data_IF_068495312757
#
_entry.id   IF_068495312757
#
_cell.length_a   1.000
_cell.length_b   1.000
_cell.length_c   1.000
_cell.angle_alpha   90.00
_cell.angle_beta   90.00
_cell.angle_gamma   90.00
#
_symmetry.space_group_name_H-M   'P 1'
#
loop_
_entity.id
_entity.type
_entity.pdbx_description
1 polymer ?
#
# COMPACT_ATOMS: atom_id res chain seq x y z
N UNK A 1 4.24 47.52 -19.99
CA UNK A 1 3.41 47.23 -19.63
C UNK A 1 2.23 46.43 -19.84
N UNK A 2 1.51 45.42 -18.97
CA UNK A 2 0.24 44.67 -19.82
C UNK A 2 0.83 43.16 -20.25
N UNK A 3 1.65 42.66 -19.20
CA UNK A 3 1.19 40.97 -19.27
C UNK A 3 0.28 40.88 -18.09
N UNK A 4 -0.71 40.37 -19.14
CA UNK A 4 -2.27 40.12 -18.04
C UNK A 4 -2.86 38.85 -19.15
N UNK A 5 -3.14 37.67 -18.20
CA UNK A 5 -3.89 36.85 -19.33
C UNK A 5 -5.46 37.13 -18.28
N UNK A 6 -6.33 36.56 -19.10
CA UNK A 6 -7.65 36.54 -18.86
C UNK A 6 -8.41 35.25 -18.44
N UNK A 7 -8.71 34.81 -17.21
CA UNK A 7 -9.23 33.80 -16.81
C UNK A 7 -11.10 34.13 -17.18
N UNK A 8 -11.41 33.32 -18.28
CA UNK A 8 -12.46 33.31 -18.70
C UNK A 8 -13.53 31.45 -18.63
N UNK A 9 -14.12 32.01 -17.73
CA UNK A 9 -15.30 30.89 -17.87
C UNK A 9 -15.99 30.46 -19.12
N UNK A 10 -15.62 28.92 -19.79
CA UNK A 10 -15.87 28.56 -21.07
C UNK A 10 -17.44 28.70 -20.63
N UNK A 11 -18.58 29.10 -21.98
CA UNK A 11 -20.07 29.02 -22.27
C UNK A 11 -19.99 27.92 -22.11
N UNK A 12 -19.43 26.70 -22.71
CA UNK A 12 -19.91 25.55 -23.26
C UNK A 12 -19.72 24.15 -21.93
N UNK A 13 -18.45 24.43 -21.77
CA UNK A 13 -18.16 23.36 -20.62
C UNK A 13 -18.04 24.13 -19.21
N UNK A 14 -18.44 25.18 -19.32
CA UNK A 14 -17.90 25.97 -17.75
C UNK A 14 -16.58 25.57 -16.81
N UNK A 15 -15.77 25.18 -17.78
CA UNK A 15 -14.17 25.12 -17.23
C UNK A 15 -13.63 26.25 -17.41
N UNK A 16 -12.33 26.50 -16.06
CA UNK A 16 -11.68 27.92 -16.47
C UNK A 16 -10.54 27.49 -17.59
N UNK A 17 -10.78 28.89 -18.18
CA UNK A 17 -10.09 28.80 -19.16
C UNK A 17 -8.90 30.07 -18.86
N UNK A 18 -7.80 30.12 -19.23
CA UNK A 18 -6.58 31.28 -19.19
C UNK A 18 -6.28 31.37 -20.73
N UNK A 19 -6.21 32.55 -21.17
CA UNK A 19 -6.77 33.15 -22.14
C UNK A 19 -5.59 34.29 -22.63
N UNK A 20 -4.78 34.24 -22.95
CA UNK A 20 -3.69 35.74 -23.63
C UNK A 20 -4.32 36.69 -24.03
N UNK A 21 -4.37 37.92 -23.50
CA UNK A 21 -4.42 39.71 -23.54
C UNK A 21 -4.24 39.88 -25.01
N UNK A 22 -3.62 39.28 -25.91
CA UNK A 22 -2.52 39.93 -27.06
C UNK A 22 -3.32 38.99 -28.29
N UNK A 23 -2.72 37.76 -28.29
CA UNK A 23 -3.36 36.61 -29.36
C UNK A 23 -4.39 36.16 -29.13
N UNK A 24 -5.06 36.62 -27.76
CA UNK A 24 -6.74 35.32 -28.13
C UNK A 24 -6.36 34.26 -27.78
N UNK A 25 -5.06 33.49 -27.58
CA UNK A 25 -5.16 32.34 -27.71
C UNK A 25 -5.26 31.55 -26.12
N UNK A 26 -5.67 30.60 -26.05
CA UNK A 26 -5.82 29.53 -24.55
C UNK A 26 -4.57 29.16 -24.34
N UNK A 27 -4.36 29.33 -23.21
CA UNK A 27 -3.23 28.72 -22.86
C UNK A 27 -3.07 27.70 -22.26
N UNK A 28 -4.40 27.38 -21.55
CA UNK A 28 -4.45 26.49 -20.10
C UNK A 28 -5.66 26.25 -20.37
N UNK A 29 -6.19 25.25 -20.23
CA UNK A 29 -7.75 24.93 -20.16
C UNK A 29 -8.15 24.06 -18.80
N UNK A 30 -8.34 24.30 -17.57
CA UNK A 30 -9.07 24.27 -16.37
C UNK A 30 -9.60 23.29 -16.18
N UNK A 31 -10.28 21.74 -16.25
CA UNK A 31 -11.21 21.06 -15.62
C UNK A 31 -11.98 21.57 -14.78
N UNK A 32 -13.41 21.99 -14.35
CA UNK A 32 -13.86 22.28 -13.47
C UNK A 32 -13.91 21.41 -12.44
N UNK A 33 -13.13 21.76 -11.26
CA UNK A 33 -13.17 21.37 -9.75
C UNK A 33 -14.80 20.53 -9.71
N UNK A 34 -14.78 19.25 -9.71
CA UNK A 34 -16.14 18.69 -9.23
C UNK A 34 -16.52 19.07 -7.42
N UNK A 35 -17.52 19.99 -7.12
CA UNK A 35 -17.22 19.63 -6.04
C UNK A 35 -17.96 18.81 -5.67
N UNK A 36 -16.34 18.23 -4.53
CA UNK A 36 -16.85 16.68 -4.27
C UNK A 36 -17.96 16.97 -2.96
N UNK A 37 -19.40 15.99 -3.60
CA UNK A 37 -20.46 16.20 -2.83
C UNK A 37 -20.59 17.10 -1.86
N UNK A 38 -21.05 18.29 -1.75
CA UNK A 38 -21.37 18.84 0.06
C UNK A 38 -22.29 18.15 0.24
N UNK A 39 -22.72 16.73 0.90
CA UNK A 39 -23.95 16.32 1.53
C UNK A 39 -24.06 14.78 2.04
N UNK A 40 -22.94 14.02 1.90
CA UNK A 40 -23.02 12.65 2.27
C UNK A 40 -22.07 12.32 3.32
N UNK A 41 -22.49 11.99 4.69
CA UNK A 41 -21.35 12.27 5.86
C UNK A 41 -20.05 11.52 5.64
N UNK A 42 -19.47 12.76 5.29
CA UNK A 42 -18.11 12.65 5.30
C UNK A 42 -17.29 11.69 6.77
N UNK A 43 -18.51 11.58 7.26
CA UNK A 43 -17.72 11.04 9.06
C UNK A 43 -18.17 9.52 8.75
N UNK A 44 -18.99 9.02 8.41
CA UNK A 44 -19.83 7.95 8.00
C UNK A 44 -19.18 7.16 6.97
N UNK A 45 -18.56 7.92 6.10
CA UNK A 45 -17.73 7.02 5.37
C UNK A 45 -16.21 6.87 5.59
N UNK A 46 -15.73 7.97 6.24
CA UNK A 46 -14.51 7.58 7.03
C UNK A 46 -14.90 6.77 8.18
N UNK A 47 -15.57 6.59 9.07
CA UNK A 47 -15.50 5.61 9.76
C UNK A 47 -15.56 4.39 9.12
N UNK A 48 -16.56 3.77 8.31
CA UNK A 48 -16.32 2.99 7.26
C UNK A 48 -15.21 2.65 6.99
N UNK A 49 -14.74 2.95 5.71
CA UNK A 49 -13.57 3.08 5.84
C UNK A 49 -11.94 2.57 7.18
N UNK A 50 -11.82 3.21 7.84
CA UNK A 50 -11.12 3.05 9.34
C UNK A 50 -11.58 1.60 9.93
N UNK A 51 -12.97 1.15 9.40
CA UNK A 51 -13.01 -0.49 9.96
C UNK A 51 -12.79 -1.58 9.03
N UNK A 52 -12.87 -1.11 7.74
CA UNK A 52 -12.88 -2.00 6.87
C UNK A 52 -10.91 -2.46 6.94
N UNK A 53 -10.14 -1.26 7.13
CA UNK A 53 -9.04 -1.32 7.22
C UNK A 53 -8.39 -1.67 8.83
N UNK A 54 -9.22 -1.72 9.72
CA UNK A 54 -8.50 -2.20 10.73
C UNK A 54 -8.85 -3.70 10.66
N UNK A 55 -10.07 -4.27 9.91
CA UNK A 55 -9.90 -5.73 9.50
C UNK A 55 -8.92 -6.34 8.64
N UNK A 56 -8.68 -5.30 8.09
CA UNK A 56 -7.62 -6.11 6.99
C UNK A 56 -6.41 -6.05 7.81
N UNK A 57 -5.93 -5.12 8.30
CA UNK A 57 -4.47 -5.19 9.71
C UNK A 57 -4.69 -6.35 9.96
N UNK A 58 -6.01 -6.61 10.48
CA UNK A 58 -6.11 -8.09 11.98
C UNK A 58 -5.87 -9.31 11.06
N UNK A 59 -6.53 -9.41 10.10
CA UNK A 59 -6.26 -10.42 8.98
C UNK A 59 -4.31 -10.90 8.96
N UNK A 60 -3.97 -9.87 8.60
CA UNK A 60 -2.76 -9.77 8.23
C UNK A 60 -2.14 -9.81 8.90
N UNK A 61 -1.73 -9.39 10.33
CA UNK A 61 -1.41 -9.90 11.72
C UNK A 61 -1.57 -11.28 11.96
N UNK A 62 -3.29 -11.75 11.88
CA UNK A 62 -3.42 -13.04 12.43
C UNK A 62 -2.86 -14.27 11.38
N UNK A 63 -2.65 -13.90 9.96
CA UNK A 63 -1.73 -14.85 9.13
C UNK A 63 -0.76 -14.70 9.62
N UNK A 64 0.09 -13.55 9.47
CA UNK A 64 1.63 -13.43 9.63
C UNK A 64 1.85 -14.11 10.92
N UNK A 65 1.18 -14.44 12.18
CA UNK A 65 1.39 -15.04 13.05
C UNK A 65 1.00 -16.22 13.00
N UNK A 66 0.13 -16.82 12.34
CA UNK A 66 0.27 -18.09 11.99
C UNK A 66 1.06 -19.18 11.49
N UNK A 67 1.41 -18.23 10.21
CA UNK A 67 2.87 -18.60 9.54
C UNK A 67 4.15 -18.71 10.51
N UNK A 68 4.37 -17.58 11.48
CA UNK A 68 5.54 -17.72 12.28
C UNK A 68 5.25 -19.04 13.42
N UNK A 69 5.01 -19.28 13.78
CA UNK A 69 4.00 -20.02 14.21
C UNK A 69 3.97 -21.70 13.77
N UNK A 70 3.58 -21.63 13.16
CA UNK A 70 3.88 -23.49 11.98
C UNK A 70 5.58 -23.73 11.75
N UNK A 71 6.02 -22.36 11.16
CA UNK A 71 7.22 -22.39 10.81
C UNK A 71 8.15 -22.92 12.11
N UNK A 72 7.85 -22.16 13.47
CA UNK A 72 8.53 -22.38 14.41
C UNK A 72 8.30 -24.39 14.79
N UNK A 73 7.32 -24.73 14.71
CA UNK A 73 6.88 -26.17 14.81
C UNK A 73 7.61 -27.07 13.87
N UNK A 74 7.76 -26.37 12.91
CA UNK A 74 8.23 -27.80 11.79
C UNK A 74 9.69 -27.57 11.93
N UNK A 75 10.49 -26.38 12.48
CA UNK A 75 11.84 -26.34 12.60
C UNK A 75 12.37 -27.16 13.51
N UNK A 76 11.16 -26.51 14.70
CA UNK A 76 11.42 -27.99 15.68
C UNK A 76 11.19 -29.23 15.78
N UNK A 77 10.41 -29.68 15.37
CA UNK A 77 9.98 -31.46 15.12
C UNK A 77 11.18 -31.43 13.89
N UNK A 78 12.27 -30.69 13.09
CA UNK A 78 13.13 -31.67 11.74
C UNK A 78 14.34 -31.43 13.24
N UNK A 79 14.28 -30.65 14.06
CA UNK A 79 15.40 -30.48 15.09
C UNK A 79 15.48 -31.54 16.13
N UNK A 80 14.34 -31.90 16.84
CA UNK A 80 14.05 -33.02 17.61
C UNK A 80 14.58 -34.96 16.61
N UNK A 81 13.99 -34.68 15.26
CA UNK A 81 13.78 -35.91 14.73
C UNK A 81 15.40 -35.39 14.59
N UNK A 82 16.03 -34.77 14.46
CA UNK A 82 17.54 -34.79 13.92
C UNK A 82 18.72 -35.19 15.41
N UNK A 83 18.05 -34.58 16.36
CA UNK A 83 18.75 -34.70 17.43
C UNK A 83 18.29 -36.57 17.81
N UNK A 84 17.11 -37.18 17.82
CA UNK A 84 16.98 -38.00 17.97
C UNK A 84 17.70 -39.09 17.37
N UNK A 85 17.98 -38.68 16.01
CA UNK A 85 19.05 -39.49 15.08
C UNK A 85 20.39 -39.82 15.34
N UNK A 86 20.73 -38.35 16.00
CA UNK A 86 22.35 -38.41 16.48
C UNK A 86 22.51 -39.46 17.94
N UNK A 87 21.67 -39.28 18.44
CA UNK A 87 21.47 -39.87 20.28
C UNK A 87 21.26 -41.36 19.46
N UNK A 88 20.84 -42.21 18.66
CA UNK A 88 20.59 -43.33 17.91
C UNK A 88 21.50 -43.73 17.70
N UNK A 89 22.11 -42.88 16.51
CA UNK A 89 23.64 -42.92 15.65
C UNK A 89 24.95 -42.90 16.15
N UNK A 90 24.79 -42.55 17.47
CA UNK A 90 26.17 -41.83 18.37
C UNK A 90 27.02 -41.19 17.30
N UNK A 91 26.97 -40.36 16.57
CA UNK A 91 27.65 -39.81 15.67
C UNK A 91 27.71 -37.84 16.38
N UNK A 92 28.95 -37.82 16.29
CA UNK A 92 29.94 -36.73 16.95
C UNK A 92 30.21 -36.01 16.34
N UNK A 93 29.78 -35.93 14.72
CA UNK A 93 30.93 -34.77 13.80
C UNK A 93 30.09 -33.82 13.93
N UNK A 94 30.90 -33.14 13.87
CA UNK A 94 30.22 -31.48 13.99
C UNK A 94 29.16 -31.45 12.75
N UNK A 95 28.05 -30.60 12.88
CA UNK A 95 27.51 -30.51 11.96
C UNK A 95 27.89 -29.22 10.45
N UNK A 96 27.84 -30.05 9.21
CA UNK A 96 28.77 -29.22 7.90
C UNK A 96 27.77 -27.57 7.84
N UNK A 97 28.28 -26.92 8.00
CA UNK A 97 27.99 -24.95 8.10
C UNK A 97 27.63 -24.92 6.82
N UNK A 98 26.82 -24.11 6.26
CA UNK A 98 25.98 -24.07 5.07
C UNK A 98 26.66 -23.07 4.38
N UNK A 99 27.42 -22.02 5.03
CA UNK A 99 28.33 -21.49 4.57
C UNK A 99 30.19 -22.27 3.69
N UNK A 100 29.78 -23.35 4.56
CA UNK A 100 31.01 -23.68 3.90
C UNK A 100 30.83 -25.00 2.22
N UNK A 101 29.47 -25.16 2.23
CA UNK A 101 28.53 -26.08 1.10
C UNK A 101 29.31 -24.69 0.02
N UNK A 102 29.75 -24.47 -0.69
CA UNK A 102 29.85 -23.58 -2.36
C UNK A 102 29.98 -24.33 -3.41
#
# INVERSE_FOLDING_TARGET
>A
MSEGTFLIDCPCCKARIEVDRKTGKVLKHWDKPQPKQPGGDLMQEAMKKLQADKSRLDDYFSNAGKSMEEKKKELEAKFEAEKKRIEESGDTSRPENPWDLD
#
